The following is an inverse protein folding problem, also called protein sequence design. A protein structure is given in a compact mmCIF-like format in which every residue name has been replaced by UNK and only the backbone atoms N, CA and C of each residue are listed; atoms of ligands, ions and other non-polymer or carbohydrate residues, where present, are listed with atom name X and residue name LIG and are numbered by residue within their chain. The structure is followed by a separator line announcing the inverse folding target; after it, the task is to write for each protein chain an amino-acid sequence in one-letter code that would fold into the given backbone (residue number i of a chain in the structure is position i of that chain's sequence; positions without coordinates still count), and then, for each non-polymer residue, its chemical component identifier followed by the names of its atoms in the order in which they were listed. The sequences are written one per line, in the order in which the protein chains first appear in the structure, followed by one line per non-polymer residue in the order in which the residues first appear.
data_IF_817488692781
#
_entry.id   IF_817488692781
#
_cell.length_a   1.000
_cell.length_b   1.000
_cell.length_c   1.000
_cell.angle_alpha   90.00
_cell.angle_beta   90.00
_cell.angle_gamma   90.00
#
_symmetry.space_group_name_H-M   'P 1'
#
loop_
_entity.id
_entity.type
_entity.pdbx_description
1 polymer ?
#
# COMPACT_ATOMS: atom_id res chain seq x y z
N UNK A 1 9.01 -33.87 6.37
CA UNK A 1 7.63 -33.26 6.67
C UNK A 1 7.69 -31.77 6.63
N UNK A 2 6.97 -31.02 5.68
CA UNK A 2 7.31 -29.63 5.27
C UNK A 2 5.88 -29.42 4.20
N UNK A 3 5.00 -28.48 5.01
CA UNK A 3 3.98 -28.90 3.97
C UNK A 3 4.25 -27.28 3.43
N UNK A 4 3.59 -27.46 2.17
CA UNK A 4 4.53 -26.13 1.06
C UNK A 4 2.91 -26.03 0.15
N UNK A 5 2.25 -25.37 0.59
CA UNK A 5 1.01 -24.81 -0.42
C UNK A 5 0.20 -23.31 0.45
N UNK A 6 0.14 -22.21 -0.30
CA UNK A 6 -0.76 -21.44 -1.15
C UNK A 6 -0.46 -20.69 -2.22
N UNK A 7 -0.35 -20.87 -3.16
CA UNK A 7 0.08 -20.11 -4.54
C UNK A 7 -0.88 -19.26 -4.78
N UNK A 8 -0.55 -17.97 -5.13
CA UNK A 8 -1.12 -16.67 -5.39
C UNK A 8 -1.02 -16.68 -6.84
N UNK A 9 -2.70 -16.43 -7.34
CA UNK A 9 -2.51 -16.39 -8.72
C UNK A 9 -2.36 -15.13 -9.06
N UNK A 10 -1.47 -14.05 -9.95
CA UNK A 10 -1.62 -13.06 -9.95
C UNK A 10 -1.73 -12.57 -11.43
N UNK A 11 -2.17 -11.69 -12.12
CA UNK A 11 -2.25 -11.19 -13.32
C UNK A 11 -0.95 -10.67 -14.24
N UNK A 12 -1.51 -11.77 -15.46
CA UNK A 12 -0.14 -11.90 -16.36
C UNK A 12 0.14 -10.60 -17.41
N UNK A 13 1.93 -10.67 -17.46
CA UNK A 13 2.08 -9.90 -18.97
C UNK A 13 3.26 -10.88 -19.37
N UNK A 14 3.31 -10.52 -20.40
CA UNK A 14 4.03 -11.13 -21.64
C UNK A 14 5.75 -11.93 -21.05
N UNK A 15 6.21 -11.21 -20.60
CA UNK A 15 7.46 -11.95 -19.87
C UNK A 15 7.30 -12.41 -18.26
N UNK A 16 7.15 -13.88 -17.86
CA UNK A 16 6.32 -14.13 -16.79
C UNK A 16 7.06 -13.77 -15.35
N UNK A 17 7.25 -12.79 -15.27
CA UNK A 17 7.56 -12.36 -13.40
C UNK A 17 6.21 -11.94 -13.00
N UNK A 18 5.65 -12.76 -12.48
CA UNK A 18 4.27 -12.29 -11.87
C UNK A 18 5.00 -11.23 -10.77
N UNK A 19 4.57 -9.83 -11.13
CA UNK A 19 4.42 -8.55 -9.57
C UNK A 19 3.93 -9.07 -8.66
N UNK A 20 4.43 -9.65 -7.56
CA UNK A 20 3.78 -9.60 -6.26
C UNK A 20 3.58 -8.32 -5.60
N UNK A 21 2.04 -8.70 -4.43
CA UNK A 21 2.02 -7.64 -3.90
C UNK A 21 2.84 -6.77 -2.88
N UNK A 22 3.84 -7.52 -2.83
CA UNK A 22 5.02 -6.96 -1.83
C UNK A 22 6.06 -6.14 -2.89
N UNK A 23 6.45 -6.32 -4.18
CA UNK A 23 6.95 -5.57 -4.69
C UNK A 23 6.04 -4.18 -5.33
N UNK A 24 5.00 -4.23 -5.60
CA UNK A 24 3.77 -3.50 -5.76
C UNK A 24 3.71 -2.45 -4.51
N UNK A 25 3.58 -2.86 -3.85
CA UNK A 25 3.90 -1.89 -2.16
C UNK A 25 5.41 -1.13 -2.05
N UNK A 26 5.94 -2.19 -2.08
CA UNK A 26 7.44 -1.17 -2.31
C UNK A 26 7.61 -0.34 -3.32
N UNK A 27 7.19 -0.98 -4.84
CA UNK A 27 7.31 0.26 -5.48
C UNK A 27 6.80 1.58 -5.47
N UNK A 28 5.45 1.60 -5.23
CA UNK A 28 4.09 2.49 -4.64
C UNK A 28 4.69 3.07 -3.22
N UNK A 29 5.36 2.53 -2.70
CA UNK A 29 6.31 3.29 -1.25
C UNK A 29 7.25 4.34 -1.81
N UNK A 30 8.01 3.60 -2.58
CA UNK A 30 9.23 4.65 -3.51
C UNK A 30 8.39 5.90 -4.06
N UNK A 31 7.07 5.85 -5.12
CA UNK A 31 6.49 6.97 -5.31
C UNK A 31 6.00 8.10 -4.46
N UNK A 32 5.62 7.39 -3.05
CA UNK A 32 5.01 8.30 -1.95
C UNK A 32 6.13 9.05 -1.29
N UNK A 33 7.45 8.63 -1.15
CA UNK A 33 8.76 9.16 -1.01
C UNK A 33 9.14 10.17 -1.87
N UNK A 34 9.07 10.10 -2.98
CA UNK A 34 9.45 10.86 -3.73
C UNK A 34 8.12 12.22 -4.12
N UNK A 35 6.68 11.83 -4.00
CA UNK A 35 5.94 12.83 -3.58
C UNK A 35 6.19 14.00 -2.29
N UNK A 36 6.33 13.13 -1.30
CA UNK A 36 6.51 13.40 -0.08
C UNK A 36 7.33 14.64 0.22
N UNK A 37 8.95 14.30 -0.67
CA UNK A 37 10.21 15.13 -1.52
C UNK A 37 9.86 16.25 -1.76
N UNK A 38 8.93 16.69 -2.30
CA UNK A 38 8.38 17.66 -3.31
C UNK A 38 7.81 18.55 -2.05
N UNK A 39 6.57 17.68 -1.28
CA UNK A 39 5.83 18.43 -0.43
C UNK A 39 6.71 19.09 0.56
N UNK A 40 7.53 18.50 1.43
CA UNK A 40 8.69 18.79 2.05
C UNK A 40 9.52 20.24 1.90
N UNK A 41 9.31 20.42 0.97
CA UNK A 41 10.33 21.57 0.15
C UNK A 41 9.32 22.97 1.00
N UNK A 42 7.65 22.55 0.97
CA UNK A 42 6.72 23.61 1.71
C UNK A 42 7.23 23.63 2.58
N UNK A 43 6.91 25.06 3.66
CA UNK A 43 7.29 25.14 5.01
C UNK A 43 5.49 24.89 5.50
N UNK A 44 5.18 24.74 6.60
CA UNK A 44 3.54 24.91 7.12
C UNK A 44 3.08 23.54 6.89
N UNK A 45 1.62 23.92 6.61
CA UNK A 45 0.86 22.74 6.86
C UNK A 45 1.29 21.78 5.72
N UNK A 46 1.45 22.15 4.66
CA UNK A 46 2.22 21.08 3.43
C UNK A 46 3.33 19.76 4.24
N UNK A 47 4.01 20.39 5.11
CA UNK A 47 4.92 19.56 5.71
C UNK A 47 4.45 18.50 6.40
N UNK A 48 3.07 19.00 7.34
CA UNK A 48 2.47 18.34 8.15
C UNK A 48 2.00 17.07 7.43
N UNK A 49 0.88 17.31 6.76
CA UNK A 49 0.16 16.52 5.45
C UNK A 49 1.12 15.61 4.96
N UNK A 50 2.28 16.38 4.53
CA UNK A 50 3.26 15.05 3.72
C UNK A 50 3.87 14.00 5.06
N UNK A 51 3.94 14.53 6.10
CA UNK A 51 4.62 13.29 7.16
C UNK A 51 3.69 12.10 7.35
N UNK A 52 2.25 12.77 7.07
CA UNK A 52 1.12 11.59 7.60
C UNK A 52 0.86 10.98 6.37
N UNK A 53 1.16 11.23 5.35
CA UNK A 53 0.87 10.47 4.01
C UNK A 53 2.15 9.41 3.61
N UNK A 54 3.69 10.01 3.93
CA UNK A 54 4.86 9.38 4.43
C UNK A 54 4.55 8.08 5.31
N UNK A 55 4.68 8.92 5.99
CA UNK A 55 4.21 7.18 7.02
C UNK A 55 3.31 6.46 7.16
N UNK A 56 1.75 6.95 6.61
CA UNK A 56 0.64 5.70 6.10
C UNK A 56 1.29 5.03 4.53
N UNK A 57 1.33 5.57 3.74
CA UNK A 57 1.92 5.33 2.09
C UNK A 57 3.17 4.01 2.72
N UNK A 58 3.99 4.09 3.24
CA UNK A 58 5.08 3.81 3.52
C UNK A 58 4.68 2.23 4.45
N UNK A 59 4.12 2.78 5.07
CA UNK A 59 3.73 1.47 6.26
C UNK A 59 2.63 0.38 5.59
N UNK A 60 2.36 0.68 4.29
CA UNK A 60 2.07 -0.52 3.48
C UNK A 60 2.37 -1.57 3.26
N UNK A 61 3.76 -1.31 2.58
CA UNK A 61 4.53 -2.17 2.45
C UNK A 61 5.77 -3.04 3.45
N UNK A 62 5.56 -1.85 4.48
CA UNK A 62 6.66 -2.51 5.25
C UNK A 62 5.59 -3.50 5.98
N UNK A 63 4.66 -3.70 6.26
CA UNK A 63 3.42 -4.54 6.72
C UNK A 63 2.85 -5.95 6.10
N UNK A 64 2.91 -5.64 4.54
CA UNK A 64 2.90 -6.55 3.85
C UNK A 64 4.31 -7.55 3.58
N UNK A 65 5.38 -6.63 4.04
CA UNK A 65 7.08 -7.16 3.79
C UNK A 65 7.01 -8.13 5.52
N UNK A 66 6.40 -7.55 6.52
CA UNK A 66 6.26 -8.57 7.65
C UNK A 66 5.58 -9.69 8.00
N UNK A 67 4.64 -9.81 6.78
CA UNK A 67 3.65 -10.58 7.50
C UNK A 67 4.11 -11.93 6.09
N UNK A 68 4.89 -11.75 5.41
CA UNK A 68 6.23 -12.42 4.68
C UNK A 68 6.64 -13.87 5.63
N UNK A 69 7.38 -13.13 6.27
CA UNK A 69 7.62 -13.45 7.89
C UNK A 69 6.68 -13.90 9.04
N UNK A 70 5.42 -14.02 8.53
CA UNK A 70 4.31 -14.43 9.52
C UNK A 70 4.54 -15.90 10.35
N UNK A 71 4.52 -15.91 11.79
CA UNK A 71 4.38 -17.55 12.66
C UNK A 71 3.40 -18.02 12.27
N UNK A 72 1.88 -17.27 11.78
CA UNK A 72 0.47 -18.04 12.22
C UNK A 72 -0.37 -17.35 10.98
N UNK A 73 -1.17 -18.38 11.02
CA UNK A 73 -1.90 -17.59 9.61
C UNK A 73 -2.82 -16.34 10.91
N UNK A 74 -3.25 -16.25 11.97
CA UNK A 74 -3.82 -15.04 12.52
C UNK A 74 -2.59 -14.25 12.08
N UNK A 75 -1.52 -14.27 12.22
CA UNK A 75 -0.45 -12.98 12.42
C UNK A 75 -0.40 -12.47 11.25
N UNK A 76 -0.23 -13.34 10.10
CA UNK A 76 0.10 -13.10 8.15
C UNK A 76 -1.20 -12.15 8.21
N UNK A 77 -2.83 -12.49 8.76
CA UNK A 77 -3.57 -12.15 8.52
C UNK A 77 -3.74 -10.61 9.06
N UNK A 78 -3.22 -10.53 10.25
CA UNK A 78 -3.01 -9.22 11.14
C UNK A 78 -1.94 -8.21 10.84
N UNK A 79 -1.16 -8.75 9.69
CA UNK A 79 -0.39 -8.00 9.17
C UNK A 79 -1.02 -7.16 7.80
N UNK A 80 -1.60 -8.41 7.49
CA UNK A 80 -2.64 -7.92 6.49
C UNK A 80 -3.16 -6.64 6.38
N UNK A 81 -4.35 -6.87 7.59
CA UNK A 81 -5.09 -5.98 7.97
C UNK A 81 -4.50 -4.35 8.42
N UNK A 82 -3.37 -4.46 9.12
CA UNK A 82 -2.37 -3.20 9.44
C UNK A 82 -2.63 -2.66 8.16
N UNK A 83 -1.73 -3.25 6.96
CA UNK A 83 -1.70 -3.13 5.97
C UNK A 83 -2.67 -1.97 4.98
N UNK A 84 -3.96 -2.60 4.99
CA UNK A 84 -5.28 -2.55 4.39
C UNK A 84 -5.83 -1.08 5.16
N UNK A 85 -5.50 -1.15 6.11
CA UNK A 85 -5.59 0.27 7.41
C UNK A 85 -4.92 1.55 6.92
N UNK A 86 -3.82 1.17 6.68
CA UNK A 86 -2.50 2.24 6.26
C UNK A 86 -3.22 3.05 4.46
N UNK A 87 -3.54 1.67 3.74
CA UNK A 87 -4.00 2.09 2.50
C UNK A 87 -5.23 2.84 2.40
N UNK A 88 -5.86 2.43 3.35
CA UNK A 88 -7.05 3.93 3.55
C UNK A 88 -7.08 5.03 3.79
N UNK A 89 -6.25 5.05 4.80
CA UNK A 89 -5.67 6.39 5.42
C UNK A 89 -4.38 7.25 4.55
N UNK A 90 -3.95 6.30 3.40
CA UNK A 90 -2.54 7.24 2.73
C UNK A 90 -3.75 7.25 1.60
N UNK A 91 -4.78 6.82 1.25
CA UNK A 91 -5.91 7.28 0.01
C UNK A 91 -6.79 8.89 0.96
N UNK A 92 -6.97 9.12 1.65
CA UNK A 92 -7.67 9.55 2.71
C UNK A 92 -6.75 11.16 2.85
N UNK A 93 -5.76 10.81 2.55
CA UNK A 93 -4.48 12.28 2.95
C UNK A 93 -4.06 12.39 0.96
N UNK A 94 -4.19 11.61 0.07
CA UNK A 94 -3.79 12.23 -1.03
C UNK A 94 -5.48 12.62 -1.54
N UNK A 95 -6.55 12.13 -1.48
CA UNK A 95 -7.82 12.60 -1.75
C UNK A 95 -8.18 14.44 -1.15
N UNK A 96 -7.29 14.73 0.59
CA UNK A 96 -7.86 15.99 1.14
C UNK A 96 -6.45 16.64 0.35
N UNK A 97 -4.93 16.29 0.14
CA UNK A 97 -3.92 16.83 -0.96
C UNK A 97 -4.65 17.70 -2.24
N UNK A 98 -5.41 16.68 -3.15
CA UNK A 98 -6.15 17.26 -3.97
C UNK A 98 -7.05 17.89 -4.15
N UNK A 99 -8.27 17.49 -3.18
CA UNK A 99 -8.94 18.33 -2.94
C UNK A 99 -9.24 19.86 -2.30
N UNK A 100 -8.27 20.32 -1.20
CA UNK A 100 -7.69 21.23 -0.80
C UNK A 100 -6.74 22.16 -1.79
N UNK A 101 -6.70 21.75 -3.46
CA UNK A 101 -6.25 22.42 -4.20
C UNK A 101 -4.56 22.66 -3.74
N UNK A 102 -3.99 22.06 -2.77
CA UNK A 102 -2.55 22.33 -2.84
C UNK A 102 -1.53 20.91 -3.09
N UNK A 103 -2.06 20.40 -4.57
CA UNK A 103 -1.26 19.68 -5.14
C UNK A 103 -1.71 19.90 -6.73
N UNK A 104 -1.20 19.48 -7.75
CA UNK A 104 -1.74 19.50 -9.07
C UNK A 104 -1.85 17.70 -9.14
N UNK A 105 -3.54 18.04 -9.64
CA UNK A 105 -4.01 16.46 -9.37
C UNK A 105 -3.73 15.61 -10.69
N UNK A 106 -2.71 15.89 -11.76
CA UNK A 106 -2.12 15.19 -12.77
C UNK A 106 -1.02 14.49 -12.64
N UNK A 107 -0.26 14.88 -11.18
CA UNK A 107 0.52 14.50 -9.94
C UNK A 107 0.27 13.12 -9.46
N UNK A 108 -1.21 13.60 -8.71
CA UNK A 108 -1.41 12.61 -7.32
C UNK A 108 -2.61 11.84 -7.98
N UNK A 109 -3.19 11.87 -8.69
CA UNK A 109 -4.24 11.08 -8.97
C UNK A 109 -3.74 9.75 -9.51
N UNK A 110 -2.72 9.79 -10.26
CA UNK A 110 -2.01 8.46 -10.16
C UNK A 110 -1.57 7.73 -9.04
N UNK A 111 -1.38 8.14 -8.25
CA UNK A 111 -0.61 7.76 -6.24
C UNK A 111 -2.01 7.12 -5.97
N UNK A 112 -2.96 8.20 -5.91
CA UNK A 112 -4.51 7.88 -5.57
C UNK A 112 -5.01 6.38 -6.13
N UNK A 113 -5.29 5.92 -7.62
CA UNK A 113 -5.50 5.11 -8.36
C UNK A 113 -4.65 3.78 -7.96
N UNK A 114 -3.40 3.87 -7.62
CA UNK A 114 -2.50 2.92 -7.22
C UNK A 114 -2.80 2.29 -5.68
N UNK A 115 -3.04 3.57 -5.06
CA UNK A 115 -3.67 3.51 -3.70
C UNK A 115 -4.92 2.53 -3.69
N UNK A 116 -5.75 2.89 -4.28
CA UNK A 116 -6.98 2.25 -4.46
C UNK A 116 -7.02 0.65 -5.03
N UNK A 117 -6.07 0.38 -6.04
CA UNK A 117 -5.87 -0.92 -6.79
C UNK A 117 -5.06 -1.54 -5.41
N UNK A 118 -4.41 -0.89 -4.56
CA UNK A 118 -3.42 -1.85 -3.63
C UNK A 118 -4.65 -2.76 -2.47
N UNK A 119 -5.30 -1.62 -2.14
CA UNK A 119 -6.32 -1.64 -1.10
C UNK A 119 -7.59 -2.64 -1.71
N UNK A 120 -7.86 -2.93 -2.97
CA UNK A 120 -8.94 -3.81 -3.40
C UNK A 120 -8.27 -5.16 -2.87
N UNK A 121 -6.74 -5.38 -3.34
CA UNK A 121 -5.96 -6.52 -3.49
C UNK A 121 -5.90 -6.93 -1.87
N UNK A 122 -5.66 -5.68 -1.13
CA UNK A 122 -5.59 -6.30 0.28
C UNK A 122 -6.95 -6.73 1.12
N UNK A 123 -8.35 -5.87 0.58
CA UNK A 123 -9.22 -6.53 0.88
C UNK A 123 -10.02 -8.02 0.44
N UNK A 124 -9.68 -8.60 -0.67
CA UNK A 124 -9.61 -9.85 -1.41
C UNK A 124 -9.11 -10.50 -0.43
N UNK A 125 -7.41 -10.30 0.13
CA UNK A 125 -6.75 -11.57 0.34
C UNK A 125 -6.97 -11.15 1.27
N UNK A 126 -7.47 -10.02 2.48
CA UNK A 126 -8.04 -10.81 4.08
C UNK A 126 -9.19 -11.51 4.22
N UNK A 127 -10.02 -11.16 2.95
CA UNK A 127 -11.59 -11.85 3.06
C UNK A 127 -11.56 -13.13 2.85
N UNK A 128 -10.33 -13.59 1.99
CA UNK A 128 -9.74 -15.50 1.33
C UNK A 128 -9.52 -15.43 2.91
N UNK A 129 -8.73 -15.30 3.65
CA UNK A 129 -7.96 -15.53 4.90
C UNK A 129 -9.24 -15.74 6.03
N UNK A 130 -9.77 -14.89 6.22
CA UNK A 130 -10.93 -15.10 7.05
C UNK A 130 -12.09 -16.07 6.48
N UNK A 131 -12.07 -16.90 5.67
CA UNK A 131 -13.09 -17.71 5.13
C UNK A 131 -12.34 -18.71 4.90
N UNK A 132 -11.19 -18.94 5.19
CA UNK A 132 -9.99 -20.19 5.41
C UNK A 132 -8.90 -19.99 6.45
N UNK A 133 -9.79 -20.41 7.58
CA UNK A 133 -8.86 -19.87 8.73
C UNK A 133 -7.72 -20.88 9.07
#
# INVERSE_FOLDING_TARGET
MGIFWVRERGFRTRYGNQVTIADRTKQFAIRIIKACYFLDQQAGILRTLSNQLLRSGTSIGANVREAQSAQSHRDFLSKLEIALKESRETQYWIEILIESGMVEVSKFKPLLQEATEITKILIASTKKLKNNP
#
